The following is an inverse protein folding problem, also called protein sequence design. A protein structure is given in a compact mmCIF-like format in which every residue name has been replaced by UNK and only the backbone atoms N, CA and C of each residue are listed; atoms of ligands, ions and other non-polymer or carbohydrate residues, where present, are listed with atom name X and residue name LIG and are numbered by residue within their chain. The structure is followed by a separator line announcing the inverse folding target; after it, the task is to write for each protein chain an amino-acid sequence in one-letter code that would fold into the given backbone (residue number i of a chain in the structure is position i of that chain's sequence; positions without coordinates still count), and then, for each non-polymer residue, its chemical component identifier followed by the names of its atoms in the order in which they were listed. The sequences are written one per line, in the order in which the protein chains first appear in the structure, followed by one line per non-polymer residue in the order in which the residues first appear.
data_IF_736007229932
#
_entry.id   IF_736007229932
#
_cell.length_a   1.000
_cell.length_b   1.000
_cell.length_c   1.000
_cell.angle_alpha   90.00
_cell.angle_beta   90.00
_cell.angle_gamma   90.00
#
_symmetry.space_group_name_H-M   'P 1'
#
loop_
_entity.id
_entity.type
_entity.pdbx_description
1 polymer ?
#
# COMPACT_ATOMS: atom_id res chain seq x y z
N UNK A 1 5.95 5.78 13.42
CA UNK A 1 5.44 5.16 12.20
C UNK A 1 4.54 6.08 11.56
N UNK A 2 4.83 6.26 10.47
CA UNK A 2 4.20 7.38 9.69
C UNK A 2 2.73 6.34 9.03
N UNK A 3 1.45 6.51 9.41
CA UNK A 3 0.54 5.59 8.77
C UNK A 3 0.40 6.62 7.14
N UNK A 4 1.30 5.36 6.08
CA UNK A 4 0.81 5.88 4.96
C UNK A 4 -1.07 5.97 4.56
N UNK A 5 -1.44 7.13 5.10
CA UNK A 5 -2.61 7.52 4.91
C UNK A 5 -3.03 8.05 3.34
N UNK A 6 -4.05 7.04 2.31
CA UNK A 6 -3.94 8.13 1.57
C UNK A 6 -5.47 8.69 1.34
N UNK A 7 -5.27 9.99 0.54
CA UNK A 7 -6.45 10.27 0.57
C UNK A 7 -6.80 10.71 -0.31
N UNK A 8 -8.44 10.96 -0.73
CA UNK A 8 -9.02 10.77 -1.48
C UNK A 8 -9.96 11.72 -1.39
N UNK A 9 -10.27 12.38 -2.56
CA UNK A 9 -12.07 13.72 -2.15
C UNK A 9 -13.09 12.95 -1.91
N UNK A 10 -13.80 13.53 -1.21
CA UNK A 10 -15.03 12.91 -0.46
C UNK A 10 -16.26 13.31 -1.59
N UNK A 11 -15.84 14.13 -2.79
CA UNK A 11 -17.36 14.46 -3.71
C UNK A 11 -17.07 13.28 -4.68
N UNK A 12 -16.22 12.37 -4.84
CA UNK A 12 -15.91 11.25 -6.01
C UNK A 12 -17.38 10.34 -5.36
N UNK A 13 -17.98 9.90 -6.73
CA UNK A 13 -19.40 9.50 -6.66
C UNK A 13 -19.20 7.72 -6.59
N UNK A 14 -19.75 7.35 -5.51
CA UNK A 14 -19.49 6.11 -5.08
C UNK A 14 -18.70 5.24 -4.63
N UNK A 15 -17.83 6.26 -3.91
CA UNK A 15 -16.67 6.04 -3.10
C UNK A 15 -16.81 5.03 -2.16
N UNK A 16 -18.25 4.68 -1.44
CA UNK A 16 -18.27 3.74 -0.21
C UNK A 16 -18.10 2.37 -1.09
N UNK A 17 -18.21 2.15 -2.29
CA UNK A 17 -17.71 0.64 -2.69
C UNK A 17 -16.51 0.01 -2.82
N UNK A 18 -15.61 0.84 -2.33
CA UNK A 18 -13.78 0.39 -2.08
C UNK A 18 -14.68 -0.01 -0.07
N UNK A 19 -15.26 0.60 0.39
CA UNK A 19 -15.17 0.03 2.16
C UNK A 19 -15.34 -1.45 1.59
N UNK A 20 -14.85 -2.40 2.58
CA UNK A 20 -14.51 -3.67 3.14
C UNK A 20 -14.31 -4.29 4.33
N UNK A 21 -14.59 -5.49 4.71
CA UNK A 21 -13.75 -5.76 6.21
C UNK A 21 -12.47 -5.37 6.64
N UNK A 22 -11.84 -4.65 5.59
CA UNK A 22 -10.36 -4.50 5.85
C UNK A 22 -10.06 -3.24 5.31
N UNK A 23 -11.28 -2.46 4.97
CA UNK A 23 -10.51 -1.13 4.39
C UNK A 23 -11.94 -0.05 4.99
N UNK A 24 -11.80 0.98 5.88
CA UNK A 24 -12.23 1.94 6.40
C UNK A 24 -12.29 3.45 5.41
N UNK A 25 -13.24 4.37 5.76
CA UNK A 25 -13.18 5.12 4.53
C UNK A 25 -13.52 6.47 5.80
N UNK A 26 -12.33 6.91 6.46
CA UNK A 26 -12.62 8.06 7.62
C UNK A 26 -12.64 9.17 7.25
N UNK A 27 -13.54 10.28 7.46
CA UNK A 27 -13.40 11.64 6.89
C UNK A 27 -12.35 12.41 7.82
N UNK A 28 -11.96 13.26 7.10
CA UNK A 28 -10.49 14.13 7.39
C UNK A 28 -11.07 16.00 6.92
N UNK A 29 -11.09 16.08 8.40
CA UNK A 29 -11.47 17.77 8.67
C UNK A 29 -10.20 18.54 8.97
N UNK A 30 -9.95 19.18 7.53
CA UNK A 30 -9.30 20.32 7.66
C UNK A 30 -9.36 21.27 8.98
N UNK A 31 -8.46 22.20 9.41
CA UNK A 31 -7.90 23.25 10.41
C UNK A 31 -9.33 24.29 10.39
N UNK A 32 -10.10 24.74 9.29
CA UNK A 32 -11.31 25.07 9.13
C UNK A 32 -12.42 24.12 9.78
N UNK A 33 -12.81 23.01 9.57
CA UNK A 33 -13.53 21.91 10.13
C UNK A 33 -14.15 21.56 8.58
N UNK A 34 -13.69 21.80 7.53
CA UNK A 34 -14.24 21.54 6.20
C UNK A 34 -13.75 20.09 5.70
N UNK A 35 -15.03 19.10 5.55
CA UNK A 35 -14.73 17.75 5.01
C UNK A 35 -14.60 17.52 3.74
N UNK A 36 -13.20 17.71 3.18
CA UNK A 36 -13.21 17.54 1.80
C UNK A 36 -12.41 16.41 1.36
N UNK A 37 -11.85 15.64 2.05
CA UNK A 37 -11.15 14.69 2.40
C UNK A 37 -12.06 12.84 2.83
N UNK A 38 -11.64 12.07 2.76
CA UNK A 38 -11.52 10.77 3.59
C UNK A 38 -10.18 10.34 3.23
N UNK A 39 -9.77 9.73 4.56
CA UNK A 39 -8.65 8.71 4.34
C UNK A 39 -8.71 7.16 4.49
N UNK A 40 -8.15 6.51 3.77
CA UNK A 40 -8.11 5.14 3.50
C UNK A 40 -7.08 4.87 4.79
N UNK A 41 -8.28 4.04 5.18
CA UNK A 41 -7.74 3.37 7.22
C UNK A 41 -7.58 1.83 6.64
N UNK A 42 -6.72 0.98 6.20
CA UNK A 42 -6.46 -0.26 5.86
C UNK A 42 -5.90 -0.99 7.01
N UNK A 43 -7.20 -1.27 7.44
CA UNK A 43 -7.01 -1.92 8.96
C UNK A 43 -5.42 -2.92 9.43
N UNK A 44 -4.90 -2.08 9.75
CA UNK A 44 -3.21 -3.19 10.00
C UNK A 44 -3.11 -4.13 9.32
N UNK A 45 -3.32 -4.62 8.22
CA UNK A 45 -3.13 -5.24 7.50
C UNK A 45 -1.62 -5.70 7.06
N UNK A 46 -0.48 -5.89 7.71
CA UNK A 46 0.73 -5.79 7.09
C UNK A 46 1.16 -7.36 7.41
N UNK A 47 1.80 -7.99 6.44
CA UNK A 47 2.12 -8.98 6.18
C UNK A 47 3.67 -9.31 5.90
N UNK A 48 4.44 -10.25 6.54
CA UNK A 48 5.87 -10.41 6.15
C UNK A 48 5.54 -11.63 4.81
N UNK A 49 5.07 -11.23 3.96
CA UNK A 49 5.26 -11.97 2.73
C UNK A 49 6.44 -12.08 2.04
N UNK A 50 7.37 -11.01 1.66
CA UNK A 50 8.30 -10.73 0.86
C UNK A 50 9.51 -12.04 0.52
N UNK A 51 9.36 -12.59 -0.51
CA UNK A 51 10.71 -13.52 -0.78
C UNK A 51 11.92 -12.72 -1.01
N UNK A 52 12.53 -12.27 -0.27
CA UNK A 52 13.95 -11.63 -0.43
C UNK A 52 14.99 -12.27 -1.37
N UNK A 53 14.75 -13.45 -1.86
CA UNK A 53 15.95 -13.96 -2.46
C UNK A 53 15.44 -13.69 -4.04
N UNK A 54 13.87 -13.71 -4.30
CA UNK A 54 14.15 -13.21 -5.77
C UNK A 54 13.31 -11.65 -5.87
N UNK A 55 13.30 -11.34 -4.64
CA UNK A 55 13.03 -9.69 -5.15
C UNK A 55 14.32 -8.92 -5.13
N UNK A 56 13.79 -7.81 -6.17
CA UNK A 56 14.98 -7.08 -6.59
C UNK A 56 15.31 -5.85 -5.70
N UNK A 57 16.44 -5.70 -5.24
CA UNK A 57 16.58 -4.42 -4.55
C UNK A 57 18.58 -4.49 -3.99
N UNK A 58 19.18 -3.20 -3.82
CA UNK A 58 20.11 -3.17 -3.71
C UNK A 58 21.04 -3.15 -2.45
N UNK A 59 21.90 -4.18 -1.93
CA UNK A 59 22.01 -4.35 -0.78
C UNK A 59 23.12 -3.49 0.22
N UNK A 60 23.13 -2.88 1.20
CA UNK A 60 24.12 -2.14 1.66
C UNK A 60 25.70 -3.21 1.25
N UNK A 61 26.96 -2.12 1.01
CA UNK A 61 27.98 -2.89 1.41
C UNK A 61 28.10 -3.66 1.99
N UNK A 62 29.17 -4.68 2.13
CA UNK A 62 28.99 -5.62 3.51
C UNK A 62 29.81 -4.74 4.89
N UNK A 63 30.77 -3.78 4.48
CA UNK A 63 31.87 -2.72 5.33
C UNK A 63 30.82 -2.17 6.03
N UNK A 64 29.55 -1.60 5.74
CA UNK A 64 28.61 -0.70 6.09
C UNK A 64 28.14 -0.80 7.53
N UNK A 65 28.23 -0.31 8.57
CA UNK A 65 27.62 -0.26 9.54
C UNK A 65 26.40 0.62 9.41
N UNK A 66 25.04 -0.30 9.27
CA UNK A 66 23.70 0.50 8.96
C UNK A 66 23.31 1.00 10.27
N UNK A 67 22.99 2.48 10.08
CA UNK A 67 21.84 3.17 10.94
C UNK A 67 20.38 3.00 11.81
N UNK A 68 20.19 2.30 12.87
CA UNK A 68 18.53 2.56 13.15
C UNK A 68 17.76 2.88 12.49
N UNK A 69 18.43 4.12 11.45
CA UNK A 69 16.81 4.63 10.83
C UNK A 69 16.98 4.22 9.66
N UNK A 70 18.35 3.61 8.94
CA UNK A 70 18.49 3.03 7.64
C UNK A 70 17.69 1.77 7.46
N UNK A 71 16.97 1.34 6.06
CA UNK A 71 16.75 -0.25 6.08
C UNK A 71 17.45 -1.49 6.23
N UNK A 72 17.39 -2.31 7.06
CA UNK A 72 18.37 -2.90 7.30
C UNK A 72 18.70 -4.06 6.13
N UNK A 73 18.06 -4.11 4.59
CA UNK A 73 18.99 -5.13 3.74
C UNK A 73 19.45 -4.47 2.84
N UNK A 74 18.95 -3.19 2.34
CA UNK A 74 19.20 -2.26 1.34
C UNK A 74 19.16 -0.79 1.13
N UNK A 75 19.80 -0.47 0.31
CA UNK A 75 19.14 1.21 0.10
C UNK A 75 18.61 1.39 -1.10
N UNK A 76 18.85 0.63 -1.61
CA UNK A 76 17.70 1.20 -2.78
C UNK A 76 16.91 -0.04 -2.95
N UNK A 77 15.73 0.04 -2.76
CA UNK A 77 14.45 -1.49 -3.07
C UNK A 77 13.49 -0.79 -4.69
N UNK A 78 13.94 -1.89 -5.65
CA UNK A 78 13.14 -2.09 -7.23
C UNK A 78 12.28 -2.54 -6.90
N UNK A 79 11.70 -3.85 -6.73
CA UNK A 79 10.20 -4.70 -6.75
C UNK A 79 10.54 -6.08 -6.28
N UNK A 80 9.54 -6.17 -5.32
CA UNK A 80 9.19 -7.18 -4.36
C UNK A 80 8.73 -8.05 -4.97
N UNK A 81 8.98 -9.43 -5.05
CA UNK A 81 8.29 -10.62 -4.96
C UNK A 81 7.57 -11.18 -3.36
N UNK A 82 6.01 -11.89 -3.69
CA UNK A 82 6.00 -11.86 -2.82
C UNK A 82 5.22 -13.02 -2.43
N UNK A 83 5.36 -14.16 -1.66
CA UNK A 83 4.61 -15.14 -0.88
C UNK A 83 3.02 -15.19 -1.22
N UNK A 84 2.04 -15.84 -1.92
CA UNK A 84 0.88 -15.81 -2.02
C UNK A 84 0.42 -16.93 -0.62
N UNK A 85 0.85 -17.70 -0.46
CA UNK A 85 0.68 -18.66 0.70
C UNK A 85 0.53 -17.61 1.89
N UNK A 86 1.29 -16.94 2.08
CA UNK A 86 1.25 -15.91 3.51
C UNK A 86 0.93 -15.22 3.20
N UNK A 87 -0.58 -14.88 2.70
CA UNK A 87 -1.63 -13.93 2.48
C UNK A 87 -3.18 -14.51 1.97
N UNK A 88 -3.41 -14.09 2.92
CA UNK A 88 -5.34 -14.71 3.41
C UNK A 88 -5.96 -14.63 1.46
N UNK A 89 -7.05 -15.01 1.41
CA UNK A 89 -7.63 -15.40 -0.15
C UNK A 89 -8.61 -14.41 -0.19
N UNK A 90 -9.11 -13.96 1.24
CA UNK A 90 -9.74 -12.94 0.98
C UNK A 90 -9.23 -11.76 1.15
N UNK A 91 -8.39 -11.33 1.40
CA UNK A 91 -7.38 -9.92 1.67
C UNK A 91 -7.50 -9.63 0.00
N UNK A 92 -8.26 -8.37 -0.16
CA UNK A 92 -8.01 -7.75 -1.37
C UNK A 92 -6.67 -6.22 -1.63
N UNK A 93 -6.65 -5.96 0.22
CA UNK A 93 -5.89 -4.86 -0.37
C UNK A 93 -4.66 -5.19 1.67
N UNK A 94 -3.67 -4.74 1.16
CA UNK A 94 -2.84 -4.92 2.48
C UNK A 94 -1.00 -3.84 2.61
N UNK A 95 -0.46 -4.40 3.20
CA UNK A 95 0.85 -3.88 3.75
C UNK A 95 1.93 -4.73 3.56
N UNK A 96 3.13 -4.64 2.90
CA UNK A 96 3.90 -5.52 3.16
C UNK A 96 5.00 -4.78 4.42
N UNK A 97 5.55 -6.08 4.86
CA UNK A 97 6.13 -5.68 6.27
C UNK A 97 7.46 -5.58 5.23
N UNK A 98 7.97 -4.57 6.36
CA UNK A 98 9.64 -4.55 5.88
C UNK A 98 9.90 -3.96 4.62
N UNK A 99 8.91 -3.29 3.73
CA UNK A 99 9.38 -3.08 2.02
C UNK A 99 8.80 -1.32 2.62
N UNK A 100 10.01 -0.56 2.07
CA UNK A 100 9.84 1.03 2.30
C UNK A 100 9.42 1.79 1.44
N UNK A 101 8.71 1.70 0.01
CA UNK A 101 8.61 2.34 -0.82
C UNK A 101 7.31 1.53 -1.61
N UNK A 102 6.58 0.63 -1.39
CA UNK A 102 5.20 -0.14 -1.71
C UNK A 102 4.48 -0.63 -0.51
N UNK A 103 4.01 0.54 0.45
CA UNK A 103 3.07 -0.30 1.56
C UNK A 103 2.00 -0.78 0.91
N UNK A 104 1.43 -0.40 -0.28
CA UNK A 104 -0.29 -0.89 -0.67
C UNK A 104 0.06 -2.18 -1.93
N UNK A 105 -0.32 -2.80 -1.45
CA UNK A 105 -1.08 -3.77 -2.21
C UNK A 105 -2.23 -3.89 -2.66
N UNK A 106 -2.84 -4.28 -4.09
CA UNK A 106 -4.38 -4.55 -3.92
C UNK A 106 -4.33 -5.50 -5.39
N UNK A 107 -5.47 -5.96 -4.64
CA UNK A 107 -6.09 -7.30 -5.98
C UNK A 107 -6.73 -6.54 -6.87
N UNK A 108 -6.75 -7.47 -8.29
CA UNK A 108 -7.11 -6.79 -9.64
C UNK A 108 -8.31 -6.34 -8.73
N UNK A 109 -9.04 -7.14 -8.42
CA UNK A 109 -11.10 -7.13 -8.15
C UNK A 109 -10.10 -5.75 -7.33
N UNK A 110 -9.52 -5.19 -6.47
CA UNK A 110 -9.86 -3.81 -5.75
C UNK A 110 -9.24 -2.96 -7.11
N UNK A 111 -8.42 -2.90 -7.30
CA UNK A 111 -7.84 -2.05 -8.73
C UNK A 111 -9.58 -1.89 -9.75
N UNK A 112 -10.04 -2.91 -9.74
CA UNK A 112 -11.26 -2.56 -10.87
C UNK A 112 -12.23 -2.31 -10.35
N UNK A 113 -12.43 -1.60 -8.84
CA UNK A 113 -13.43 -1.23 -7.82
C UNK A 113 -12.86 0.06 -7.98
N UNK A 114 -11.69 0.71 -7.47
CA UNK A 114 -10.84 1.71 -8.19
C UNK A 114 -11.16 2.56 -9.34
N UNK A 115 -10.99 1.65 -10.09
CA UNK A 115 -11.05 2.15 -11.83
C UNK A 115 -12.21 2.64 -12.17
N UNK A 116 -13.53 2.10 -11.13
CA UNK A 116 -14.62 2.53 -11.71
C UNK A 116 -15.75 3.77 -10.87
N UNK A 117 -14.50 4.05 -10.33
CA UNK A 117 -14.80 5.73 -9.37
C UNK A 117 -14.63 6.74 -10.42
N UNK A 118 -15.58 7.62 -10.63
CA UNK A 118 -15.18 8.94 -11.31
C UNK A 118 -14.48 9.89 -11.02
N UNK A 119 -13.59 9.76 -11.38
CA UNK A 119 -12.20 10.88 -11.39
C UNK A 119 -11.40 10.31 -11.85
N UNK A 120 -9.83 11.33 -12.68
CA UNK A 120 -8.74 11.45 -13.03
C UNK A 120 -7.96 10.01 -13.00
N UNK A 121 -8.01 8.93 -13.44
CA UNK A 121 -7.18 7.92 -13.39
C UNK A 121 -5.84 8.13 -13.84
N UNK A 122 -5.30 8.90 -14.48
CA UNK A 122 -3.81 9.61 -15.07
C UNK A 122 -2.81 9.99 -13.89
N UNK A 123 -3.54 10.03 -12.70
CA UNK A 123 -3.03 9.81 -11.02
C UNK A 123 -2.74 9.15 -10.93
N UNK A 124 -3.25 7.84 -11.69
CA UNK A 124 -3.06 6.43 -10.54
C UNK A 124 -1.57 5.70 -11.35
N UNK A 125 -1.09 5.24 -11.14
CA UNK A 125 0.31 4.31 -11.62
C UNK A 125 0.03 2.74 -10.52
N UNK A 126 -0.20 1.93 -11.51
CA UNK A 126 -0.18 0.10 -11.09
C UNK A 126 1.13 -0.23 -11.50
N UNK A 127 1.84 -1.31 -10.65
CA UNK A 127 2.98 -1.92 -10.83
C UNK A 127 2.41 -3.16 -10.43
N UNK A 128 2.86 -4.28 -11.57
CA UNK A 128 2.35 -5.81 -11.27
C UNK A 128 3.32 -5.78 -10.08
N UNK A 129 3.11 -6.74 -8.85
CA UNK A 129 3.98 -7.51 -8.14
C UNK A 129 3.98 -8.79 -8.63
N UNK A 130 4.75 -9.68 -8.40
CA UNK A 130 5.38 -11.04 -8.87
C UNK A 130 4.41 -11.87 -8.00
N UNK A 131 4.18 -12.90 -7.23
CA UNK A 131 3.51 -13.81 -6.69
C UNK A 131 4.43 -15.05 -7.08
N UNK A 132 4.73 -15.77 -5.68
CA UNK A 132 5.26 -16.95 -5.83
C UNK A 132 4.79 -18.21 -4.75
#
# INVERSE_FOLDING_TARGET
MADDILLIRKDIKDISILKGEYLDLIPVFNLNGKNEFLAFDIKNLIFNCVNWEKSSFEPWPPERKIKEWEHPRGQIFYKPVIYKSKIPNDVEIFRIMEWPDTNIVISEIFKNKLLKLDFNHNFLKFLNIELV
#
